data_IF_387266039493
#
_entry.id   IF_387266039493
#
_cell.length_a   1.000
_cell.length_b   1.000
_cell.length_c   1.000
_cell.angle_alpha   90.00
_cell.angle_beta   90.00
_cell.angle_gamma   90.00
#
_symmetry.space_group_name_H-M   'P 1'
#
loop_
_entity.id
_entity.type
_entity.pdbx_description
1 polymer ?
#
# COMPACT_ATOMS: atom_id res chain seq x y z
N UNK A 1 -13.51 9.04 2.05
CA UNK A 1 -12.85 7.83 1.38
C UNK A 1 -11.96 7.47 2.62
N UNK A 2 -12.01 6.59 3.43
CA UNK A 2 -11.12 6.15 4.40
C UNK A 2 -9.66 5.74 4.30
N UNK A 3 -9.31 5.25 3.18
CA UNK A 3 -8.36 4.92 2.39
C UNK A 3 -7.11 6.32 1.52
N UNK A 4 -5.69 6.20 1.67
CA UNK A 4 -5.21 6.73 0.94
C UNK A 4 -4.45 5.19 -0.27
N UNK A 5 -4.82 5.86 -1.54
CA UNK A 5 -4.60 4.62 -2.68
C UNK A 5 -2.99 5.69 -3.00
N UNK A 6 -1.87 4.68 -3.19
CA UNK A 6 -0.10 5.41 -3.87
C UNK A 6 -0.51 5.44 -5.01
N UNK A 7 -0.71 4.66 -5.81
CA UNK A 7 -0.89 5.01 -7.53
C UNK A 7 -2.30 4.29 -8.11
N UNK A 8 -3.26 4.74 -8.39
CA UNK A 8 -4.22 4.21 -8.42
C UNK A 8 -4.78 2.90 -9.67
N UNK A 9 -3.60 3.92 -10.69
CA UNK A 9 -3.32 3.01 -12.13
C UNK A 9 -2.22 1.82 -12.00
N UNK A 10 -1.55 1.53 -11.01
CA UNK A 10 -0.37 0.58 -10.89
C UNK A 10 -0.79 -0.27 -10.40
N UNK A 11 -0.04 -1.77 -10.83
CA UNK A 11 0.21 -3.08 -10.13
C UNK A 11 1.22 -2.70 -9.48
N UNK A 12 0.42 -3.21 -7.93
CA UNK A 12 1.58 -3.98 -7.20
C UNK A 12 1.70 -5.63 -6.72
N UNK A 13 2.75 -6.19 -7.26
CA UNK A 13 2.64 -7.36 -7.62
C UNK A 13 3.23 -8.82 -6.40
N UNK A 14 3.08 -9.51 -5.65
CA UNK A 14 3.98 -9.94 -5.13
C UNK A 14 4.54 -11.15 -5.75
N UNK A 15 6.02 -11.42 -5.98
CA UNK A 15 6.70 -12.43 -6.73
C UNK A 15 5.96 -13.82 -6.58
N UNK A 16 5.98 -13.71 -5.19
CA UNK A 16 5.52 -15.03 -4.56
C UNK A 16 3.88 -15.89 -5.17
N UNK A 17 2.48 -14.67 -5.75
CA UNK A 17 1.70 -15.56 -6.05
C UNK A 17 1.57 -14.57 -7.08
N UNK A 18 1.95 -13.52 -7.67
CA UNK A 18 2.27 -13.32 -9.08
C UNK A 18 0.69 -12.20 -8.29
N UNK A 19 -0.50 -11.71 -8.07
CA UNK A 19 -1.77 -11.25 -8.23
C UNK A 19 -1.25 -9.50 -7.79
N UNK A 20 -1.95 -9.26 -9.43
CA UNK A 20 -2.27 -7.94 -9.13
C UNK A 20 -2.93 -6.85 -7.80
N UNK A 21 -2.38 -5.91 -7.31
CA UNK A 21 -3.51 -5.62 -5.88
C UNK A 21 -2.70 -3.73 -5.95
N UNK A 22 -3.96 -3.38 -5.56
CA UNK A 22 -3.29 -1.52 -4.91
C UNK A 22 -2.68 -1.72 -3.88
N UNK A 23 -1.65 -0.91 -3.68
CA UNK A 23 -1.41 -0.67 -2.50
C UNK A 23 -2.28 0.59 -1.80
N UNK A 24 -2.65 0.11 -0.51
CA UNK A 24 -3.47 1.72 0.45
C UNK A 24 -3.23 1.30 1.53
N UNK A 25 -2.91 2.95 2.06
CA UNK A 25 -2.92 3.26 3.80
C UNK A 25 -4.32 3.68 4.21
N UNK A 26 -4.69 2.47 4.99
CA UNK A 26 -6.48 2.47 5.63
C UNK A 26 -6.20 2.93 6.69
N UNK A 27 -6.49 4.29 6.88
CA UNK A 27 -6.76 5.05 7.89
C UNK A 27 -7.70 4.90 9.51
N UNK A 28 -6.87 5.28 10.62
CA UNK A 28 -7.72 5.12 11.92
C UNK A 28 -8.70 6.86 12.18
N UNK A 29 -9.80 6.17 12.01
CA UNK A 29 -10.74 7.27 12.99
C UNK A 29 -9.76 7.76 14.48
N UNK A 30 -10.13 9.09 14.48
CA UNK A 30 -9.68 9.82 15.44
C UNK A 30 -10.84 9.58 16.58
N UNK A 31 -10.65 9.36 17.81
CA UNK A 31 -11.09 9.62 19.01
C UNK A 31 -12.55 10.34 18.70
N UNK A 32 -13.66 9.87 19.18
CA UNK A 32 -14.83 10.78 19.36
C UNK A 32 -14.46 12.19 19.93
N UNK A 33 -13.66 12.59 20.92
CA UNK A 33 -13.63 14.08 21.09
C UNK A 33 -12.23 14.50 20.47
N UNK A 34 -11.69 14.51 19.57
CA UNK A 34 -10.74 14.47 18.71
C UNK A 34 -11.48 15.33 17.86
N UNK A 35 -11.07 16.75 17.60
CA UNK A 35 -11.52 17.65 16.28
C UNK A 35 -10.92 16.48 15.24
N UNK A 36 -10.19 16.05 14.77
CA UNK A 36 -9.60 15.55 13.75
C UNK A 36 -10.70 14.13 13.33
N UNK A 37 -10.86 14.10 11.96
CA UNK A 37 -11.53 13.22 11.33
C UNK A 37 -10.55 11.59 11.26
N UNK A 38 -9.03 11.67 11.49
CA UNK A 38 -8.30 10.72 11.50
C UNK A 38 -7.24 10.96 12.28
N UNK A 39 -6.80 10.23 12.88
CA UNK A 39 -6.00 9.99 14.33
C UNK A 39 -4.63 10.17 13.92
N UNK A 40 -4.31 10.22 12.42
CA UNK A 40 -2.79 10.13 11.74
C UNK A 40 -2.18 8.59 11.97
N UNK A 41 -3.23 8.03 12.31
CA UNK A 41 -2.43 6.29 12.41
C UNK A 41 -3.45 5.51 11.30
N UNK A 42 -2.61 4.39 10.97
CA UNK A 42 -3.45 2.95 10.27
C UNK A 42 -2.67 2.07 9.85
N UNK A 43 -3.13 1.60 8.93
CA UNK A 43 -2.34 0.38 8.26
C UNK A 43 -1.97 0.01 6.43
N UNK A 44 -0.95 -0.30 6.22
CA UNK A 44 -0.30 -0.63 5.12
C UNK A 44 -0.66 -1.63 4.57
N UNK A 45 -2.17 -2.08 3.82
CA UNK A 45 -2.46 -3.02 3.39
C UNK A 45 -2.48 -2.91 1.26
N UNK A 46 -2.58 -4.16 0.74
CA UNK A 46 -2.12 -4.13 -0.59
C UNK A 46 -3.61 -5.07 -0.75
N UNK A 47 -4.57 -4.90 -1.68
CA UNK A 47 -5.77 -5.04 -1.70
C UNK A 47 -6.22 -5.69 -3.69
N UNK A 48 -6.77 -6.88 -4.02
CA UNK A 48 -6.93 -7.18 -5.07
C UNK A 48 -7.99 -6.27 -5.13
N UNK A 49 -7.74 -5.34 -6.10
CA UNK A 49 -8.65 -3.68 -6.60
C UNK A 49 -10.23 -4.16 -8.14
N UNK A 50 -9.92 -5.36 -8.63
CA UNK A 50 -10.35 -5.79 -9.42
C UNK A 50 -11.61 -6.57 -9.20
N UNK A 51 -13.00 -5.53 -9.91
CA UNK A 51 -14.44 -6.28 -9.74
C UNK A 51 -14.95 -7.05 -10.70
N UNK A 52 -14.30 -7.70 -11.57
CA UNK A 52 -14.85 -8.49 -12.29
C UNK A 52 -13.98 -10.04 -11.78
N UNK A 53 -12.68 -10.24 -11.19
CA UNK A 53 -12.19 -10.75 -10.54
C UNK A 53 -12.56 -11.63 -9.18
N UNK A 54 -12.75 -12.96 -9.31
CA UNK A 54 -13.21 -13.95 -7.97
C UNK A 54 -12.48 -13.52 -6.65
N UNK A 55 -11.62 -13.02 -6.39
CA UNK A 55 -10.36 -12.42 -5.83
C UNK A 55 -10.49 -10.87 -5.48
N UNK A 56 -11.56 -10.25 -6.16
CA UNK A 56 -11.81 -9.08 -5.86
C UNK A 56 -11.94 -9.03 -4.17
N UNK A 57 -11.24 -7.92 -3.68
CA UNK A 57 -11.24 -7.45 -1.90
C UNK A 57 -10.41 -8.60 -1.22
N UNK A 58 -9.66 -9.36 -1.96
CA UNK A 58 -8.58 -10.11 -1.49
C UNK A 58 -7.53 -9.08 -0.74
N UNK A 59 -7.26 -8.97 0.65
CA UNK A 59 -6.58 -8.30 1.67
C UNK A 59 -5.00 -8.85 2.00
N UNK A 60 -3.84 -7.90 1.61
CA UNK A 60 -2.81 -8.31 2.93
C UNK A 60 -2.08 -7.76 3.22
N UNK A 61 -1.13 -7.88 4.71
CA UNK A 61 -1.38 -6.61 5.70
C UNK A 61 -0.20 -6.73 4.84
N UNK A 62 0.65 -5.02 5.04
CA UNK A 62 2.12 -4.81 4.47
C UNK A 62 2.61 -4.38 5.86
N UNK A 63 1.90 -3.88 6.61
CA UNK A 63 2.53 -3.29 8.16
C UNK A 63 1.35 -4.08 9.32
N UNK A 64 2.31 -3.78 10.61
CA UNK A 64 0.91 -4.08 11.60
C UNK A 64 -0.25 -2.52 11.65
N UNK A 65 -1.32 -3.38 12.24
CA UNK A 65 -1.94 -1.83 12.71
C UNK A 65 -1.61 -0.64 13.38
N UNK A 66 -2.13 0.66 13.37
CA UNK A 66 -1.84 1.15 14.32
C UNK A 66 -0.19 2.31 13.94
N UNK A 67 0.44 1.85 12.98
CA UNK A 67 1.41 2.92 12.31
C UNK A 67 0.83 3.96 12.38
N UNK A 68 2.09 4.96 12.36
CA UNK A 68 1.79 6.46 12.08
C UNK A 68 1.81 6.71 10.38
N UNK A 69 0.93 7.34 9.51
CA UNK A 69 1.14 7.20 8.32
C UNK A 69 2.60 8.04 7.34
N UNK A 70 3.31 8.91 8.78
CA UNK A 70 4.39 10.00 8.17
C UNK A 70 5.58 8.70 8.19
N UNK A 71 5.36 7.55 9.19
CA UNK A 71 6.18 6.57 9.33
C UNK A 71 6.15 5.64 8.27
N UNK A 72 5.37 5.75 7.26
CA UNK A 72 5.11 4.09 6.14
C UNK A 72 5.62 5.36 5.38
N UNK A 73 5.21 6.79 4.51
CA UNK A 73 5.48 7.58 3.91
C UNK A 73 6.99 8.29 4.03
N UNK A 74 8.01 7.60 5.17
CA UNK A 74 9.50 7.43 5.73
C UNK A 74 9.75 6.80 4.40
N UNK A 75 9.26 5.37 5.09
CA UNK A 75 9.66 4.42 4.45
C UNK A 75 9.68 4.11 3.02
N UNK A 76 8.46 4.75 2.46
CA UNK A 76 8.16 4.22 1.04
C UNK A 76 9.18 5.35 0.06
N UNK A 77 9.76 6.33 0.98
CA UNK A 77 10.53 7.47 0.27
C UNK A 77 10.93 7.23 -1.21
N UNK A 78 10.28 7.68 -2.27
CA UNK A 78 11.61 6.96 -3.77
C UNK A 78 10.85 5.54 -3.96
N UNK A 79 9.98 5.37 -3.42
CA UNK A 79 9.37 3.42 -4.30
C UNK A 79 9.08 3.44 -5.39
N UNK A 80 8.65 4.30 -6.17
CA UNK A 80 8.16 4.59 -7.67
C UNK A 80 9.87 4.19 -8.26
N UNK A 81 10.75 4.37 -7.73
CA UNK A 81 12.49 4.43 -8.25
C UNK A 81 12.44 2.89 -7.79
N UNK A 82 12.80 2.81 -6.61
CA UNK A 82 13.68 1.38 -6.38
C UNK A 82 12.51 -0.15 -6.24
N UNK A 83 11.29 0.58 -6.35
CA UNK A 83 10.12 -1.09 -5.90
C UNK A 83 9.93 -0.82 -7.72
N UNK A 84 10.34 -0.48 -8.91
CA UNK A 84 9.57 -0.47 -9.86
C UNK A 84 10.41 -2.49 -10.70
N UNK A 85 9.75 -2.58 -11.25
CA UNK A 85 10.03 -4.07 -11.77
C UNK A 85 10.25 -3.61 -12.86
N UNK A 86 9.03 -3.75 -13.98
CA UNK A 86 9.14 -2.50 -15.24
C UNK A 86 7.95 -1.71 -15.42
N UNK A 87 8.29 -0.68 -16.27
CA UNK A 87 7.37 0.19 -16.84
C UNK A 87 6.79 0.06 -18.43
N UNK A 88 5.72 0.00 -18.51
CA UNK A 88 4.21 -0.65 -19.72
C UNK A 88 4.98 -0.07 -20.85
N UNK A 89 5.05 -0.50 -22.34
CA UNK A 89 5.19 0.21 -23.27
C UNK A 89 4.32 2.09 -23.32
N UNK A 90 3.47 1.94 -22.81
CA UNK A 90 2.88 3.16 -22.70
C UNK A 90 3.75 4.31 -22.25
N UNK A 91 4.93 3.78 -21.07
CA UNK A 91 5.43 4.57 -19.94
C UNK A 91 5.09 5.58 -19.07
N UNK A 92 3.84 4.78 -18.68
CA UNK A 92 2.98 5.35 -17.69
C UNK A 92 2.47 4.26 -16.68
N UNK A 93 2.20 3.11 -17.18
CA UNK A 93 1.71 1.99 -16.42
C UNK A 93 2.87 1.18 -16.14
N UNK A 94 3.08 1.17 -14.32
CA UNK A 94 4.43 0.77 -13.48
C UNK A 94 3.77 -0.83 -12.96
N UNK A 95 4.47 -2.01 -12.98
CA UNK A 95 4.88 -3.24 -12.47
C UNK A 95 5.68 -2.37 -11.19
N UNK A 96 5.24 -3.07 -10.21
CA UNK A 96 5.40 -2.83 -8.56
C UNK A 96 5.69 -3.96 -7.91
N UNK A 97 7.15 -4.24 -7.19
CA UNK A 97 7.62 -5.47 -6.12
C UNK A 97 7.04 -5.18 -5.05
N UNK A 98 5.78 -5.62 -4.88
CA UNK A 98 5.17 -5.49 -3.48
C UNK A 98 6.17 -6.26 -2.70
N UNK A 99 6.71 -7.36 -2.63
CA UNK A 99 8.14 -7.72 -1.75
C UNK A 99 8.89 -6.66 -1.49
N UNK A 100 9.30 -6.42 -2.43
CA UNK A 100 10.29 -5.04 -2.06
C UNK A 100 9.62 -4.22 -1.12
N UNK A 101 8.45 -3.86 -1.39
CA UNK A 101 8.09 -2.80 -0.04
C UNK A 101 7.78 -3.43 1.13
N UNK A 102 7.11 -4.43 1.28
CA UNK A 102 7.35 -5.35 2.65
C UNK A 102 8.41 -5.45 3.29
N UNK A 103 9.98 -6.04 2.51
CA UNK A 103 11.22 -6.15 2.96
C UNK A 103 11.21 -4.58 3.81
N UNK A 104 11.16 -3.08 3.04
CA UNK A 104 10.96 -2.12 3.44
C UNK A 104 10.61 -1.54 4.94
N UNK A 105 9.14 -2.06 4.53
CA UNK A 105 8.33 -1.69 5.91
C UNK A 105 8.74 -2.39 6.99
N UNK A 106 9.37 -4.01 6.50
CA UNK A 106 9.89 -4.79 8.02
C UNK A 106 11.11 -4.26 8.83
N UNK A 107 12.20 -3.46 7.76
CA UNK A 107 13.50 -3.04 8.20
C UNK A 107 13.21 -1.75 8.92
N UNK A 108 11.89 -1.19 8.33
CA UNK A 108 11.91 0.00 9.17
C UNK A 108 10.89 -0.11 10.46
N UNK A 109 10.50 -1.70 10.82
CA UNK A 109 9.85 -1.66 12.29
C UNK A 109 8.88 -1.87 12.65
N UNK A 110 8.23 -1.72 11.22
CA UNK A 110 6.72 -1.27 11.30
C UNK A 110 5.64 -2.57 11.19
N UNK A 111 6.07 -4.00 11.19
CA UNK A 111 5.51 -4.61 11.06
C UNK A 111 5.00 -5.66 12.34
#
# INVERSE_FOLDING_TARGET
MTEIDYALAWDFIDPADGKPRQLRFRRNFAPRNDPRIFDGTGQLVAVVADADRADNGDEIAISRPGVLFDDVETALEGWHDWATLYVDDNDIDRTINLGAIRERIRAAGLT
#
